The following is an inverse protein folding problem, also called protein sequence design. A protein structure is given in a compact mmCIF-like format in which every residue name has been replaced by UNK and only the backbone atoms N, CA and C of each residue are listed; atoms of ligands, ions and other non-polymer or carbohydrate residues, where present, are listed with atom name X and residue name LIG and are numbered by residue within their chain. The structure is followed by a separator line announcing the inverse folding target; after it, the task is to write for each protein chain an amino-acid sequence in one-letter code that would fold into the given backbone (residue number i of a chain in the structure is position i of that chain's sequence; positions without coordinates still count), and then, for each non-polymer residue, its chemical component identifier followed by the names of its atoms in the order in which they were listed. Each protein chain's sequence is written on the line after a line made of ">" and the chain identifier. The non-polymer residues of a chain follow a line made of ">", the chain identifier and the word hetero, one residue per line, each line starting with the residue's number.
data_IF_051821285852
#
_entry.id   IF_051821285852
#
_cell.length_a   1.000
_cell.length_b   1.000
_cell.length_c   1.000
_cell.angle_alpha   90.00
_cell.angle_beta   90.00
_cell.angle_gamma   90.00
#
_symmetry.space_group_name_H-M   'P 1'
#
loop_
_entity.id
_entity.type
_entity.pdbx_description
1 polymer ?
#
# COMPACT_ATOMS: atom_id res chain seq x y z
N UNK A 1 25.82 -28.82 33.01
CA UNK A 1 26.43 -27.51 32.76
C UNK A 1 26.58 -27.02 31.31
N UNK A 2 26.91 -28.09 30.09
CA UNK A 2 26.97 -28.15 28.81
C UNK A 2 25.77 -27.53 28.60
N UNK A 3 24.43 -27.97 28.49
CA UNK A 3 23.08 -27.56 28.13
C UNK A 3 22.86 -26.42 28.34
N UNK A 4 23.30 -25.96 29.54
CA UNK A 4 22.47 -24.88 29.82
C UNK A 4 23.81 -23.25 28.81
N UNK A 5 25.34 -23.91 28.29
CA UNK A 5 25.99 -23.38 27.64
C UNK A 5 25.47 -23.17 26.16
N UNK A 6 24.60 -24.52 25.83
CA UNK A 6 24.06 -24.97 24.84
C UNK A 6 22.93 -24.04 24.40
N UNK A 7 22.26 -24.18 25.56
CA UNK A 7 20.82 -23.22 25.36
C UNK A 7 21.02 -21.71 24.97
N UNK A 8 22.29 -21.06 26.39
CA UNK A 8 22.88 -19.67 26.16
C UNK A 8 23.13 -19.34 24.44
N UNK A 9 23.61 -20.20 24.16
CA UNK A 9 23.94 -19.75 22.39
C UNK A 9 23.01 -19.81 22.17
N UNK A 10 22.03 -20.44 21.81
CA UNK A 10 20.91 -21.00 21.28
C UNK A 10 19.86 -19.44 20.84
N UNK A 11 19.98 -19.29 22.67
CA UNK A 11 19.37 -17.77 23.23
C UNK A 11 20.01 -16.64 22.74
N UNK A 12 21.33 -16.53 22.48
CA UNK A 12 22.33 -15.49 21.72
C UNK A 12 22.08 -15.32 20.39
N UNK A 13 22.00 -16.30 19.89
CA UNK A 13 21.56 -16.68 18.44
C UNK A 13 20.17 -15.87 17.67
N UNK A 14 19.83 -16.42 18.59
CA UNK A 14 18.04 -16.47 18.24
C UNK A 14 17.79 -15.01 18.40
N UNK A 15 18.50 -14.04 19.78
CA UNK A 15 18.28 -12.71 20.15
C UNK A 15 18.49 -11.78 18.70
N UNK A 16 19.92 -12.41 18.08
CA UNK A 16 20.52 -11.51 17.23
C UNK A 16 20.53 -11.93 15.99
N UNK A 17 19.72 -12.65 15.23
CA UNK A 17 19.06 -13.58 14.47
C UNK A 17 17.36 -12.11 14.51
N UNK A 18 16.88 -12.05 15.27
CA UNK A 18 16.18 -10.87 15.24
C UNK A 18 16.15 -9.13 15.26
N UNK A 19 17.30 -8.91 15.80
CA UNK A 19 17.70 -7.70 15.60
C UNK A 19 18.44 -7.78 14.32
N UNK A 20 18.80 -8.80 13.76
CA UNK A 20 19.58 -8.62 11.94
C UNK A 20 18.14 -8.44 10.74
N UNK A 21 16.90 -9.24 11.39
CA UNK A 21 15.95 -8.91 10.61
C UNK A 21 15.56 -8.02 10.56
N UNK A 22 15.97 -7.13 9.55
CA UNK A 22 16.11 -5.46 9.40
C UNK A 22 14.10 -5.37 9.73
N UNK A 23 13.85 -4.38 10.40
CA UNK A 23 12.40 -3.97 10.60
C UNK A 23 11.40 -4.22 9.13
N UNK A 24 10.75 -4.97 9.21
CA UNK A 24 10.39 -5.58 7.63
C UNK A 24 9.21 -4.06 7.05
N UNK A 25 10.61 -2.99 6.25
CA UNK A 25 10.27 -1.88 5.22
C UNK A 25 9.40 -2.58 4.68
N UNK A 26 8.01 -2.28 5.06
CA UNK A 26 6.26 -2.76 4.10
C UNK A 26 6.68 -0.88 3.34
N UNK A 27 6.99 -0.87 2.01
CA UNK A 27 6.99 0.57 1.32
C UNK A 27 6.01 0.85 1.97
N UNK A 28 6.04 1.93 2.64
CA UNK A 28 4.88 3.04 2.94
C UNK A 28 4.14 3.83 1.72
N UNK A 29 3.05 3.65 1.30
CA UNK A 29 1.97 4.03 0.31
C UNK A 29 2.54 5.34 0.41
N UNK A 30 3.50 5.96 -0.07
CA UNK A 30 3.86 7.52 -1.01
C UNK A 30 2.89 7.96 -1.88
N UNK A 31 1.07 8.76 -1.65
CA UNK A 31 0.32 9.48 -2.26
C UNK A 31 1.10 10.83 -3.26
N UNK A 32 0.63 10.31 -4.63
CA UNK A 32 0.76 11.35 -5.61
C UNK A 32 0.72 12.62 -5.90
N UNK A 33 1.62 13.33 -5.76
CA UNK A 33 0.70 15.00 -6.01
C UNK A 33 -0.16 14.97 -6.76
N UNK A 34 -1.08 16.22 -6.55
CA UNK A 34 -2.17 16.62 -7.06
C UNK A 34 -3.28 15.52 -6.33
N UNK A 35 -5.06 16.31 -6.50
CA UNK A 35 -5.89 15.50 -6.31
C UNK A 35 -6.57 14.47 -7.25
N UNK A 36 -7.69 13.60 -6.80
CA UNK A 36 -8.43 13.21 -7.72
C UNK A 36 -9.65 14.19 -8.58
N UNK A 37 -9.64 13.94 -9.34
CA UNK A 37 -10.83 14.71 -10.10
C UNK A 37 -12.06 14.65 -10.03
N UNK A 38 -12.97 15.35 -9.26
CA UNK A 38 -14.39 15.66 -9.09
C UNK A 38 -15.01 14.84 -10.15
N UNK A 39 -15.71 13.84 -9.98
CA UNK A 39 -16.79 12.97 -10.64
C UNK A 39 -17.77 13.12 -10.06
N UNK A 40 -18.77 13.40 -10.89
CA UNK A 40 -20.21 13.38 -10.50
C UNK A 40 -20.96 12.47 -9.90
N UNK A 41 -21.19 12.00 -9.00
CA UNK A 41 -22.20 10.95 -8.15
C UNK A 41 -22.96 10.18 -8.97
N UNK A 42 -23.22 9.07 -9.49
CA UNK A 42 -24.24 8.37 -10.17
C UNK A 42 -25.58 8.98 -9.59
N UNK A 43 -26.88 9.41 -10.09
CA UNK A 43 -27.82 9.58 -9.55
C UNK A 43 -28.65 8.39 -9.12
N UNK A 44 -28.45 7.31 -9.09
CA UNK A 44 -28.55 6.06 -8.78
C UNK A 44 -27.75 4.99 -8.51
N UNK A 45 -27.71 4.10 -7.22
CA UNK A 45 -27.24 2.61 -6.95
C UNK A 45 -27.59 2.09 -8.20
N UNK A 46 -25.97 1.87 -9.12
CA UNK A 46 -26.04 0.81 -9.85
C UNK A 46 -25.30 -0.78 -9.53
N UNK A 47 -25.71 -1.68 -9.77
CA UNK A 47 -25.11 -2.54 -9.54
C UNK A 47 -23.35 -2.41 -9.93
N UNK A 48 -22.73 -2.49 -9.28
CA UNK A 48 -20.97 -2.47 -10.11
C UNK A 48 -20.15 -3.68 -10.49
N UNK A 49 -20.44 -3.78 -11.87
CA UNK A 49 -19.99 -5.30 -12.20
C UNK A 49 -17.93 -4.86 -12.78
N UNK A 50 -17.80 -3.72 -12.21
CA UNK A 50 -16.34 -3.13 -13.03
C UNK A 50 -15.88 -3.34 -11.52
N UNK A 51 -14.52 -4.29 -12.09
CA UNK A 51 -13.26 -4.64 -11.39
C UNK A 51 -12.73 -3.30 -10.79
N UNK A 52 -11.95 -3.13 -9.89
CA UNK A 52 -10.85 -2.12 -9.91
C UNK A 52 -9.26 -2.57 -10.25
N UNK A 53 -9.18 -1.37 -10.95
CA UNK A 53 -7.74 -1.58 -11.67
C UNK A 53 -6.41 -0.65 -10.98
N UNK A 54 -6.57 -0.67 -9.73
CA UNK A 54 -5.94 0.01 -8.82
C UNK A 54 -6.17 0.02 -7.25
N UNK A 55 -5.40 0.06 -6.12
CA UNK A 55 -5.92 0.30 -5.06
C UNK A 55 -4.67 1.32 -4.21
N UNK A 56 -4.06 2.09 -4.94
CA UNK A 56 -3.08 2.64 -4.42
C UNK A 56 -2.38 3.67 -5.84
N UNK A 57 -2.06 5.23 -5.61
CA UNK A 57 -1.46 5.67 -6.47
C UNK A 57 0.14 4.91 -7.01
N UNK A 58 0.84 4.21 -6.58
CA UNK A 58 1.73 3.33 -7.06
C UNK A 58 1.53 2.54 -7.55
N UNK A 59 0.50 2.23 -8.64
CA UNK A 59 -0.11 1.05 -9.46
C UNK A 59 -0.24 1.67 -10.26
N UNK A 60 -0.12 2.89 -10.33
CA UNK A 60 -0.59 3.72 -11.74
C UNK A 60 0.67 4.43 -12.46
N UNK A 61 0.45 4.21 -13.79
CA UNK A 61 1.72 4.91 -13.79
C UNK A 61 2.03 6.14 -14.08
N UNK A 62 3.10 6.62 -14.27
CA UNK A 62 3.34 8.44 -14.04
C UNK A 62 3.14 9.03 -13.32
N UNK A 63 2.55 10.03 -13.20
CA UNK A 63 1.75 11.00 -12.12
C UNK A 63 0.32 10.57 -11.72
N UNK A 64 -0.23 9.59 -12.43
CA UNK A 64 -1.44 8.94 -12.34
C UNK A 64 -2.01 8.42 -10.96
N UNK A 65 -3.15 9.09 -10.25
CA UNK A 65 -3.74 8.96 -9.06
C UNK A 65 -4.86 7.87 -9.20
N UNK A 66 -4.35 6.71 -8.25
CA UNK A 66 -5.77 5.87 -8.20
C UNK A 66 -7.27 6.30 -7.26
N UNK A 67 -8.22 6.59 -8.35
CA UNK A 67 -9.43 7.68 -7.96
C UNK A 67 -10.47 6.45 -8.06
N UNK A 68 -11.84 6.50 -6.69
CA UNK A 68 -12.81 6.27 -7.09
C UNK A 68 -13.65 7.26 -8.86
N UNK A 69 -13.83 5.93 -9.44
CA UNK A 69 -15.05 7.21 -10.57
C UNK A 69 -15.95 6.03 -11.02
N UNK A 70 -17.29 6.41 -11.43
CA UNK A 70 -18.33 5.81 -11.14
C UNK A 70 -18.59 4.63 -10.52
N UNK A 71 -17.95 3.67 -10.61
CA UNK A 71 -17.98 2.64 -9.56
C UNK A 71 -16.79 1.78 -9.07
N UNK A 72 -15.72 1.84 -9.77
CA UNK A 72 -14.59 1.55 -9.16
C UNK A 72 -13.29 2.21 -9.23
N UNK A 73 -12.53 1.75 -8.52
CA UNK A 73 -11.31 2.21 -8.99
C UNK A 73 -10.52 2.70 -10.05
N UNK A 74 -9.92 3.51 -10.49
CA UNK A 74 -9.22 3.61 -11.92
C UNK A 74 -7.94 4.37 -12.07
N UNK A 75 -7.23 4.71 -12.84
CA UNK A 75 -6.05 5.44 -12.82
C UNK A 75 -6.50 6.79 -13.43
N UNK A 76 -6.21 8.00 -12.90
CA UNK A 76 -7.07 9.13 -13.54
C UNK A 76 -5.88 9.97 -13.36
N UNK A 77 -5.95 11.24 -14.03
CA UNK A 77 -4.78 11.97 -14.50
C UNK A 77 -5.59 12.82 -13.16
N UNK A 78 -4.58 13.52 -12.33
CA UNK A 78 -4.89 14.58 -11.16
C UNK A 78 -5.29 15.64 -11.31
N UNK A 79 -6.27 16.15 -10.81
CA UNK A 79 -6.71 17.47 -10.96
C UNK A 79 -5.69 18.17 -11.15
N UNK A 80 -5.40 19.68 -11.40
CA UNK A 80 -4.29 20.86 -10.55
C UNK A 80 -5.01 21.39 -9.99
N UNK A 81 -4.88 21.25 -8.64
CA UNK A 81 -5.93 22.36 -7.48
C UNK A 81 -5.59 23.41 -7.81
N UNK A 82 -6.10 24.53 -7.58
CA UNK A 82 -5.61 25.72 -6.83
C UNK A 82 -4.55 25.54 -5.38
#
# INVERSE_FOLDING_TARGET
>A
MRCLASLALALLALKAALMLAPALTLPVPVPKAGRCPRVQAPLAPKLCLERNKCSRDDQCMENRKCCFSSCAMRCMVPATGP
#
